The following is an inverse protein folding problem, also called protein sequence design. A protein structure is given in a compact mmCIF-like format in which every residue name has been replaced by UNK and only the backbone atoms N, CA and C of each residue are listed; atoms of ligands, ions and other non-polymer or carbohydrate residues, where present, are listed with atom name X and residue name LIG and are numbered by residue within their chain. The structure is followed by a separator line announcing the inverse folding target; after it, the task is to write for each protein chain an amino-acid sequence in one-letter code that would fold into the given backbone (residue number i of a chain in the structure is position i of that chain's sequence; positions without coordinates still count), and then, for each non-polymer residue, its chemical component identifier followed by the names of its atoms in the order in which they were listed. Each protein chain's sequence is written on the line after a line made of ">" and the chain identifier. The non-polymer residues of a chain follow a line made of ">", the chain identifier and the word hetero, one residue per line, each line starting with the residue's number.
data_IF_351532868259
#
_entry.id   IF_351532868259
#
_cell.length_a   1.000
_cell.length_b   1.000
_cell.length_c   1.000
_cell.angle_alpha   90.00
_cell.angle_beta   90.00
_cell.angle_gamma   90.00
#
_symmetry.space_group_name_H-M   'P 1'
#
loop_
_entity.id
_entity.type
_entity.pdbx_description
1 polymer ?
#
# COMPACT_ATOMS: atom_id res chain seq x y z
N UNK A 1 1.83 13.80 -6.78
CA UNK A 1 0.66 13.94 -6.94
C UNK A 1 -0.10 15.08 -7.51
N UNK A 2 -1.05 15.49 -8.38
CA UNK A 2 -1.69 15.53 -8.99
C UNK A 2 -3.38 16.79 -8.58
N UNK A 3 -3.29 17.66 -8.92
CA UNK A 3 -4.62 18.14 -9.02
C UNK A 3 -4.93 19.12 -10.10
N UNK A 4 -5.68 18.54 -11.22
CA UNK A 4 -5.93 19.18 -12.01
C UNK A 4 -7.84 20.53 -11.95
N UNK A 5 -7.46 21.43 -12.23
CA UNK A 5 -8.72 22.10 -12.16
C UNK A 5 -8.95 23.50 -13.11
N UNK A 6 -9.65 23.65 -13.45
CA UNK A 6 -10.14 24.96 -13.91
C UNK A 6 -9.77 26.18 -13.20
N UNK A 7 -9.83 27.47 -13.99
CA UNK A 7 -8.67 28.91 -13.33
C UNK A 7 -10.58 29.00 -12.50
N UNK A 8 -10.13 29.58 -11.03
CA UNK A 8 -10.32 30.22 -10.53
C UNK A 8 -11.43 29.07 -9.45
N UNK A 9 -11.68 27.83 -9.63
CA UNK A 9 -12.25 26.31 -9.06
C UNK A 9 -12.06 26.57 -7.62
N UNK A 10 -13.35 27.26 -6.86
CA UNK A 10 -13.08 27.30 -5.38
C UNK A 10 -13.16 25.94 -4.67
N UNK A 11 -12.91 24.85 -4.93
CA UNK A 11 -13.03 23.41 -4.55
C UNK A 11 -11.57 23.16 -4.95
N UNK A 12 -11.04 23.52 -5.20
CA UNK A 12 -9.52 23.35 -4.97
C UNK A 12 -8.84 23.60 -3.79
N UNK A 13 -8.92 24.35 -3.27
CA UNK A 13 -8.99 24.96 -1.67
C UNK A 13 -9.28 23.74 -0.41
N UNK A 14 -10.65 23.47 -0.69
CA UNK A 14 -11.23 22.07 0.08
C UNK A 14 -10.71 21.17 -0.27
N UNK A 15 -9.88 20.75 -1.66
CA UNK A 15 -10.00 19.37 -1.79
C UNK A 15 -8.41 19.30 -0.88
N UNK A 16 -7.54 20.25 -1.11
CA UNK A 16 -6.03 20.74 -0.55
C UNK A 16 -6.31 20.66 0.90
N UNK A 17 -6.58 21.25 1.28
CA UNK A 17 -7.34 21.25 2.84
C UNK A 17 -7.41 19.76 3.75
N UNK A 18 -8.62 18.97 3.01
CA UNK A 18 -8.71 17.67 3.31
C UNK A 18 -7.76 16.58 2.98
N UNK A 19 -6.97 16.68 1.38
CA UNK A 19 -5.45 15.82 1.70
C UNK A 19 -4.68 15.98 2.63
N UNK A 20 -4.72 17.51 2.66
CA UNK A 20 -3.71 17.24 4.08
C UNK A 20 -3.28 16.94 5.63
N UNK A 21 -5.00 16.73 5.81
CA UNK A 21 -5.51 15.96 7.21
C UNK A 21 -5.28 14.44 6.71
N UNK A 22 -5.63 13.97 5.40
CA UNK A 22 -5.81 13.00 5.08
C UNK A 22 -3.98 12.27 4.83
N UNK A 23 -3.07 12.88 4.79
CA UNK A 23 -1.96 12.32 4.51
C UNK A 23 -1.18 12.97 5.66
N UNK A 24 -1.80 13.40 6.96
CA UNK A 24 -0.90 13.91 8.07
C UNK A 24 0.15 13.17 8.62
N UNK A 25 1.15 13.60 8.98
CA UNK A 25 2.03 13.06 9.30
C UNK A 25 3.21 12.45 8.26
N UNK A 26 2.70 12.77 6.91
CA UNK A 26 3.43 12.44 5.66
C UNK A 26 3.75 13.33 4.91
N UNK A 27 5.21 13.76 4.72
CA UNK A 27 4.89 15.05 3.19
C UNK A 27 4.89 14.23 2.10
N UNK A 28 4.10 14.68 1.08
CA UNK A 28 4.12 14.42 -0.39
C UNK A 28 3.74 15.73 -0.99
N UNK A 29 4.45 16.02 -2.60
CA UNK A 29 4.35 16.99 -2.99
C UNK A 29 3.04 16.67 -4.09
N UNK A 30 2.28 17.77 -3.85
CA UNK A 30 0.71 18.25 -4.91
C UNK A 30 1.02 18.92 -6.02
N UNK A 31 1.31 18.98 -7.03
CA UNK A 31 1.41 19.75 -8.03
C UNK A 31 0.03 20.11 -8.75
N UNK A 32 -0.52 21.74 -8.75
CA UNK A 32 -1.90 22.01 -9.50
C UNK A 32 -1.36 22.32 -10.93
N UNK A 33 -2.70 21.66 -11.65
CA UNK A 33 -2.43 21.90 -12.85
C UNK A 33 -3.68 23.04 -13.69
N UNK A 34 -3.56 23.93 -13.96
CA UNK A 34 -4.62 24.71 -14.30
C UNK A 34 -4.92 24.21 -15.96
N UNK A 35 -6.11 23.43 -16.11
CA UNK A 35 -6.77 23.13 -17.29
C UNK A 35 -7.66 24.42 -17.66
N UNK A 36 -7.13 24.72 -19.32
CA UNK A 36 -7.83 26.01 -19.39
C UNK A 36 -9.33 25.78 -20.96
N UNK A 37 -9.20 24.40 -21.49
CA UNK A 37 -10.27 23.96 -22.54
C UNK A 37 -10.30 22.74 -22.23
N UNK A 38 -10.94 22.45 -23.20
CA UNK A 38 -11.97 20.75 -23.43
C UNK A 38 -10.84 19.89 -23.62
N UNK A 39 -10.25 20.27 -24.68
CA UNK A 39 -8.85 19.77 -25.95
C UNK A 39 -8.18 19.15 -24.33
N UNK A 40 -7.21 19.90 -23.61
CA UNK A 40 -6.41 19.51 -22.46
C UNK A 40 -7.43 18.77 -21.63
N UNK A 41 -8.30 19.09 -20.87
CA UNK A 41 -9.49 18.11 -20.25
C UNK A 41 -9.59 17.13 -20.64
N UNK A 42 -9.97 16.46 -22.25
CA UNK A 42 -10.01 15.21 -22.08
C UNK A 42 -8.36 14.85 -22.50
N UNK A 43 -7.23 15.08 -22.72
CA UNK A 43 -6.09 14.59 -22.69
C UNK A 43 -5.50 13.84 -21.64
N UNK A 44 -5.74 14.55 -20.06
CA UNK A 44 -5.63 14.34 -19.28
C UNK A 44 -6.52 13.51 -18.33
N UNK A 45 -7.68 13.39 -19.00
CA UNK A 45 -8.85 12.38 -18.37
C UNK A 45 -9.40 13.51 -17.16
N UNK A 46 -9.37 14.61 -17.27
CA UNK A 46 -10.31 15.95 -16.30
C UNK A 46 -11.89 15.09 -16.29
N UNK A 47 -12.68 14.28 -15.85
CA UNK A 47 -13.89 14.39 -15.88
C UNK A 47 -14.85 15.77 -14.77
N UNK A 48 -14.16 16.57 -14.44
CA UNK A 48 -14.53 17.87 -13.57
C UNK A 48 -13.70 18.59 -12.83
N UNK A 49 -13.59 19.66 -12.52
CA UNK A 49 -12.69 20.40 -11.83
C UNK A 49 -13.31 20.24 -10.58
N UNK A 50 -13.04 20.29 -8.79
CA UNK A 50 -10.94 19.68 -9.14
C UNK A 50 -11.04 18.16 -9.97
N UNK A 51 -9.90 17.88 -9.81
CA UNK A 51 -9.81 16.06 -9.80
C UNK A 51 -8.48 16.21 -9.78
N UNK A 52 -8.57 15.13 -8.31
CA UNK A 52 -7.56 14.74 -8.09
C UNK A 52 -6.57 13.16 -9.17
N UNK A 53 -5.11 13.42 -9.23
CA UNK A 53 -4.61 12.12 -10.07
C UNK A 53 -3.66 11.71 -9.04
N UNK A 54 -3.63 10.40 -9.16
CA UNK A 54 -2.94 9.84 -7.94
C UNK A 54 -1.95 8.83 -8.98
N UNK A 55 -0.54 9.39 -9.51
CA UNK A 55 0.29 8.49 -10.20
C UNK A 55 -0.42 8.35 -11.31
N UNK A 56 -1.08 9.55 -11.97
CA UNK A 56 -1.64 9.82 -12.93
C UNK A 56 -3.16 9.19 -13.30
N UNK A 57 -3.49 8.62 -12.22
CA UNK A 57 -5.35 7.83 -12.34
C UNK A 57 -5.88 8.80 -11.58
N UNK A 58 -7.08 8.94 -11.56
CA UNK A 58 -8.50 9.53 -11.06
C UNK A 58 -8.89 7.97 -9.94
N UNK A 59 -8.83 8.50 -8.91
CA UNK A 59 -9.56 7.26 -7.98
C UNK A 59 -10.67 7.47 -7.61
N UNK A 60 -11.04 8.40 -8.13
CA UNK A 60 -12.51 8.49 -7.86
C UNK A 60 -13.30 8.84 -9.63
N UNK A 61 -12.74 7.96 -10.49
CA UNK A 61 -13.15 8.17 -12.19
C UNK A 61 -14.45 7.24 -11.54
N UNK A 62 -16.02 7.09 -12.28
CA UNK A 62 -16.97 6.89 -12.45
C UNK A 62 -17.53 6.76 -13.94
N UNK A 63 -17.47 5.23 -14.25
CA UNK A 63 -17.92 4.70 -15.06
C UNK A 63 -18.59 5.62 -16.87
N UNK A 64 -18.29 5.94 -17.88
CA UNK A 64 -18.99 6.18 -18.62
C UNK A 64 -19.40 8.33 -18.69
N UNK A 65 -18.03 8.27 -17.45
CA UNK A 65 -18.48 10.01 -17.46
C UNK A 65 -17.48 10.80 -18.14
N UNK A 66 -18.01 11.36 -19.15
CA UNK A 66 -16.71 12.01 -20.30
C UNK A 66 -15.88 13.09 -19.37
N UNK A 67 -14.94 13.52 -19.92
CA UNK A 67 -13.82 14.70 -19.57
C UNK A 67 -14.53 15.97 -20.13
N UNK A 68 -14.43 16.15 -18.64
CA UNK A 68 -15.29 17.69 -18.68
C UNK A 68 -14.83 19.10 -18.36
N UNK A 69 -14.63 20.08 -18.42
CA UNK A 69 -14.54 21.65 -18.09
C UNK A 69 -15.35 22.11 -16.58
N UNK A 70 -16.76 21.34 -16.41
CA UNK A 70 -17.42 21.55 -15.35
C UNK A 70 -17.03 21.13 -14.09
N UNK A 71 -17.64 21.82 -12.58
CA UNK A 71 -17.56 21.54 -11.43
C UNK A 71 -17.74 20.17 -11.56
N UNK A 72 -16.89 18.97 -10.61
CA UNK A 72 -17.10 17.94 -10.28
C UNK A 72 -17.74 17.80 -8.61
N UNK A 73 -18.80 17.15 -8.73
CA UNK A 73 -19.57 16.29 -7.64
C UNK A 73 -19.01 15.41 -7.28
N UNK A 74 -18.72 15.22 -5.79
CA UNK A 74 -18.64 13.91 -4.79
C UNK A 74 -19.56 13.68 -4.08
N UNK A 75 -19.86 12.41 -4.11
CA UNK A 75 -20.66 12.01 -3.09
C UNK A 75 -20.19 11.76 -2.01
N UNK A 76 -20.43 11.85 -0.68
CA UNK A 76 -20.17 11.21 0.52
C UNK A 76 -21.12 9.97 1.37
N UNK A 77 -20.60 9.56 1.79
CA UNK A 77 -21.38 8.40 2.59
C UNK A 77 -22.83 8.53 2.97
N UNK A 78 -23.04 10.00 3.26
CA UNK A 78 -24.09 10.41 3.95
C UNK A 78 -24.95 10.67 2.59
N UNK A 79 -25.12 10.74 1.76
CA UNK A 79 -25.20 10.68 0.26
C UNK A 79 -25.44 12.56 -0.22
N UNK A 80 -24.54 13.36 0.65
CA UNK A 80 -24.20 14.72 0.37
C UNK A 80 -23.51 15.02 -1.13
N UNK A 81 -23.82 16.08 -1.71
CA UNK A 81 -22.68 16.24 -2.54
C UNK A 81 -21.88 17.11 -2.36
N UNK A 82 -20.46 17.29 -2.61
CA UNK A 82 -19.77 18.10 -2.27
C UNK A 82 -18.62 19.04 -3.49
N UNK A 83 -17.57 19.27 -3.38
CA UNK A 83 -16.87 20.05 -4.44
C UNK A 83 -15.71 19.20 -4.38
N UNK A 84 -15.35 18.66 -3.07
CA UNK A 84 -14.29 17.64 -2.97
C UNK A 84 -15.04 16.16 -2.19
N UNK A 85 -13.86 15.11 -2.42
CA UNK A 85 -14.22 14.00 -1.74
C UNK A 85 -13.93 14.63 -0.09
N UNK A 86 -14.49 13.62 0.53
CA UNK A 86 -13.92 13.77 2.17
C UNK A 86 -12.92 13.09 2.31
N UNK A 87 -12.16 13.21 3.68
CA UNK A 87 -11.27 12.97 4.46
C UNK A 87 -11.41 11.46 4.57
N UNK A 88 -11.97 10.85 5.12
CA UNK A 88 -12.06 9.52 5.06
C UNK A 88 -12.06 8.78 4.09
N UNK A 89 -12.56 9.72 2.83
CA UNK A 89 -12.44 9.11 1.42
C UNK A 89 -11.13 8.70 0.58
N UNK A 90 -10.74 10.37 0.74
CA UNK A 90 -9.14 10.33 0.48
C UNK A 90 -8.23 9.88 1.01
N UNK A 91 -8.58 9.09 2.16
CA UNK A 91 -7.38 8.27 3.66
C UNK A 91 -7.73 6.84 2.76
N UNK A 92 -8.82 6.21 2.36
CA UNK A 92 -8.94 5.19 1.62
C UNK A 92 -8.10 4.75 0.35
N UNK A 93 -8.50 5.97 -0.61
CA UNK A 93 -7.34 6.16 -2.15
C UNK A 93 -6.17 6.07 -1.39
N UNK A 94 -5.44 6.62 -0.79
CA UNK A 94 -3.89 7.27 -0.35
C UNK A 94 -3.33 6.27 0.63
N UNK A 95 -4.36 5.30 1.40
CA UNK A 95 -3.57 4.28 2.40
C UNK A 95 -2.22 3.90 1.87
N UNK A 96 -2.65 3.19 0.88
CA UNK A 96 -1.18 2.07 0.21
C UNK A 96 -0.26 2.88 -0.19
N UNK A 97 -0.03 3.97 -0.16
CA UNK A 97 0.43 5.38 -0.76
C UNK A 97 1.28 5.87 0.72
N UNK A 98 0.50 5.86 1.84
CA UNK A 98 0.31 6.32 3.00
C UNK A 98 1.43 5.49 3.84
N UNK A 99 0.96 4.08 3.71
CA UNK A 99 1.99 3.36 4.45
C UNK A 99 3.73 3.05 3.38
N UNK A 100 3.56 3.12 2.31
CA UNK A 100 4.98 3.28 1.33
C UNK A 100 5.89 4.40 2.01
N UNK A 101 4.77 5.90 2.09
CA UNK A 101 5.85 6.95 2.62
C UNK A 101 6.03 6.77 4.23
N UNK A 102 5.00 6.19 5.25
CA UNK A 102 5.11 6.42 6.16
C UNK A 102 6.71 5.35 6.40
N UNK A 103 6.46 4.68 5.89
CA UNK A 103 7.98 3.47 6.03
C UNK A 103 9.13 4.14 6.03
N UNK A 104 8.92 4.69 4.71
CA UNK A 104 10.36 5.43 4.37
C UNK A 104 10.46 6.74 5.34
N UNK A 105 9.96 7.34 5.37
CA UNK A 105 9.75 8.43 6.50
C UNK A 105 10.49 8.08 7.56
N UNK A 106 10.02 6.83 8.26
CA UNK A 106 10.50 6.33 9.24
C UNK A 106 11.67 6.20 9.26
N UNK A 107 12.23 5.09 8.42
CA UNK A 107 13.68 4.94 7.99
C UNK A 107 14.11 5.73 8.02
N UNK A 108 14.13 7.61 7.49
CA UNK A 108 14.36 8.00 6.79
C UNK A 108 14.81 8.59 8.70
N UNK A 109 14.57 8.57 9.73
CA UNK A 109 14.17 9.60 11.26
C UNK A 109 14.78 7.79 12.41
N UNK A 110 14.53 7.14 11.95
CA UNK A 110 14.90 6.25 12.69
C UNK A 110 16.27 5.52 13.58
N UNK A 111 16.21 5.38 14.85
CA UNK A 111 17.55 5.61 15.84
C UNK A 111 17.84 4.39 15.10
N UNK A 112 19.09 4.14 15.42
CA UNK A 112 20.07 3.31 15.15
C UNK A 112 19.56 1.60 16.05
N UNK A 113 19.17 1.90 17.40
CA UNK A 113 18.66 0.82 17.77
C UNK A 113 17.35 0.37 16.95
N UNK A 114 16.49 1.00 16.55
CA UNK A 114 14.81 0.88 15.83
C UNK A 114 15.49 0.08 14.55
N UNK A 115 16.65 0.97 13.78
CA UNK A 115 17.07 0.31 12.47
C UNK A 115 17.41 -1.39 12.67
N UNK A 116 18.51 -1.46 13.58
CA UNK A 116 18.81 -2.34 14.01
C UNK A 116 18.26 -3.89 14.47
N UNK A 117 17.17 -3.37 15.17
CA UNK A 117 16.22 -4.15 15.75
C UNK A 117 15.13 -4.93 14.62
N UNK A 118 14.66 -3.59 13.71
CA UNK A 118 14.19 -4.18 13.12
C UNK A 118 14.53 -4.79 11.90
N UNK A 119 15.79 -4.61 11.13
CA UNK A 119 16.38 -5.18 10.55
C UNK A 119 16.97 -6.57 10.89
N UNK A 120 17.44 -7.00 12.04
CA UNK A 120 17.43 -8.51 13.17
C UNK A 120 16.02 -9.22 12.51
N UNK A 121 14.80 -8.51 13.02
CA UNK A 121 13.60 -9.09 13.10
C UNK A 121 13.25 -9.15 11.20
N UNK A 122 13.12 -8.85 10.46
CA UNK A 122 13.21 -9.06 8.79
C UNK A 122 14.34 -10.13 8.28
N UNK A 123 15.13 -10.05 8.79
CA UNK A 123 16.86 -11.10 8.35
C UNK A 123 16.09 -12.76 9.16
N UNK A 124 15.57 -12.61 10.62
CA UNK A 124 15.20 -14.10 10.92
C UNK A 124 13.73 -14.19 10.40
N UNK A 125 13.19 -13.77 10.24
CA UNK A 125 12.10 -14.07 9.24
C UNK A 125 12.71 -14.89 7.73
N UNK A 126 13.35 -14.20 7.05
CA UNK A 126 14.00 -14.64 5.94
C UNK A 126 14.58 -15.69 6.23
N UNK A 127 15.18 -16.18 7.30
CA UNK A 127 16.05 -17.36 7.79
C UNK A 127 15.20 -18.44 8.15
N UNK A 128 14.01 -18.46 8.77
CA UNK A 128 13.37 -19.42 9.73
C UNK A 128 12.26 -19.29 9.52
N UNK A 129 11.51 -18.59 9.02
CA UNK A 129 9.58 -18.29 8.90
C UNK A 129 9.50 -16.95 10.04
N UNK A 130 10.30 -17.01 11.16
CA UNK A 130 10.12 -16.47 12.10
C UNK A 130 10.28 -14.80 13.03
N UNK A 131 9.97 -14.27 13.82
CA UNK A 131 10.77 -13.52 14.11
C UNK A 131 12.12 -13.84 15.36
N UNK A 132 12.86 -12.88 15.38
CA UNK A 132 13.70 -13.89 16.97
C UNK A 132 12.83 -13.72 18.14
N UNK A 133 13.39 -14.50 19.13
CA UNK A 133 12.36 -14.77 20.56
C UNK A 133 12.74 -13.26 21.24
N UNK A 134 13.93 -12.64 21.38
CA UNK A 134 14.29 -11.41 21.93
C UNK A 134 15.37 -10.77 20.77
N UNK A 135 15.04 -9.33 20.81
CA UNK A 135 16.15 -8.03 20.24
C UNK A 135 16.81 -7.89 20.86
N UNK A 136 17.02 -8.16 22.09
CA UNK A 136 17.86 -7.68 23.53
C UNK A 136 19.09 -7.60 22.76
N UNK A 137 20.01 -9.03 22.77
CA UNK A 137 21.05 -8.59 22.21
C UNK A 137 21.80 -7.80 20.92
N UNK A 138 20.64 -7.61 20.28
CA UNK A 138 21.22 -6.64 19.05
C UNK A 138 21.05 -5.25 19.85
N UNK A 139 19.92 -4.71 20.91
CA UNK A 139 19.78 -3.46 21.19
C UNK A 139 20.78 -2.79 22.28
N UNK A 140 21.12 -3.83 23.02
CA UNK A 140 21.92 -4.30 23.95
C UNK A 140 23.33 -2.80 23.98
N UNK A 141 23.88 -2.98 22.56
CA UNK A 141 25.01 -1.98 22.29
C UNK A 141 24.55 -0.48 21.87
N UNK A 142 23.16 -0.36 22.38
CA UNK A 142 22.47 0.92 22.23
C UNK A 142 22.35 1.48 23.58
N UNK A 143 22.62 0.90 24.86
CA UNK A 143 21.95 1.06 25.72
C UNK A 143 20.40 0.89 26.40
N UNK A 144 19.59 0.25 25.10
CA UNK A 144 17.82 -0.23 25.46
C UNK A 144 17.48 -1.19 25.55
N UNK A 145 16.39 -1.39 25.99
CA UNK A 145 15.85 -3.29 26.04
C UNK A 145 15.00 -3.38 24.99
N UNK A 146 15.40 -4.60 24.75
CA UNK A 146 13.92 -4.81 23.47
C UNK A 146 12.75 -4.68 23.34
N UNK A 147 12.20 -5.06 24.52
CA UNK A 147 10.18 -4.19 24.97
C UNK A 147 10.50 -2.59 24.19
N UNK A 148 11.73 -1.94 24.39
CA UNK A 148 11.69 -0.40 24.49
C UNK A 148 11.41 0.13 23.13
N UNK A 149 12.40 -0.83 22.10
CA UNK A 149 12.78 -0.61 20.98
C UNK A 149 11.07 -1.33 20.15
N UNK A 150 10.82 -2.62 20.53
CA UNK A 150 9.72 -2.55 19.93
C UNK A 150 8.57 -2.13 20.22
N UNK A 151 8.31 -1.51 21.38
CA UNK A 151 7.17 -0.58 21.32
C UNK A 151 7.48 0.72 20.82
N UNK A 152 8.40 1.01 20.34
CA UNK A 152 8.51 1.97 19.32
C UNK A 152 8.17 2.03 17.87
N UNK A 153 8.84 0.82 17.43
CA UNK A 153 8.46 -0.02 16.24
C UNK A 153 7.18 -0.26 16.08
N UNK A 154 6.24 -0.84 17.22
CA UNK A 154 4.92 -0.62 17.08
C UNK A 154 4.06 0.48 16.55
N UNK A 155 4.49 1.96 17.63
CA UNK A 155 3.71 3.11 17.05
C UNK A 155 4.41 3.43 16.02
N UNK A 156 5.28 2.93 15.64
CA UNK A 156 5.51 4.01 14.24
C UNK A 156 4.88 2.94 13.13
N UNK A 157 4.33 1.94 13.60
CA UNK A 157 3.79 0.77 12.55
C UNK A 157 4.62 0.16 11.39
N UNK A 158 5.72 0.23 11.78
CA UNK A 158 6.77 -0.89 11.49
C UNK A 158 6.32 -2.19 11.48
N UNK A 159 6.08 -2.89 12.99
CA UNK A 159 5.69 -4.14 13.14
C UNK A 159 4.23 -3.66 13.83
N UNK A 160 4.02 -5.18 14.32
CA UNK A 160 2.53 -5.08 15.31
C UNK A 160 2.84 -6.08 15.97
N UNK A 161 2.88 -5.89 17.75
CA UNK A 161 3.02 -6.87 18.66
C UNK A 161 1.25 -7.76 19.10
N UNK A 162 1.56 -9.14 19.78
CA UNK A 162 0.92 -9.19 20.21
C UNK A 162 -0.05 -8.76 21.59
N UNK A 163 -0.83 -9.44 22.05
CA UNK A 163 -0.93 -9.14 23.30
C UNK A 163 0.36 -9.62 24.72
N UNK A 164 0.58 -10.17 24.36
CA UNK A 164 2.21 -10.95 25.12
C UNK A 164 3.48 -9.98 24.74
N UNK A 165 3.44 -8.87 23.75
CA UNK A 165 4.19 -8.07 23.55
C UNK A 165 5.59 -8.33 22.45
N UNK A 166 5.15 -9.78 21.70
CA UNK A 166 5.60 -10.49 20.74
C UNK A 166 5.33 -10.02 19.35
N UNK A 167 6.54 -10.11 18.70
CA UNK A 167 6.55 -9.84 17.38
C UNK A 167 5.25 -10.75 16.46
N UNK A 168 4.20 -10.04 16.06
CA UNK A 168 3.06 -10.67 15.21
C UNK A 168 3.00 -10.32 13.48
N UNK A 169 3.16 -9.09 13.42
CA UNK A 169 3.89 -8.54 12.06
C UNK A 169 5.36 -7.90 12.06
N UNK A 170 5.68 -7.99 10.96
CA UNK A 170 6.90 -6.88 10.72
C UNK A 170 6.87 -6.89 9.24
N UNK A 171 6.51 -5.76 8.41
CA UNK A 171 6.02 -5.58 7.35
C UNK A 171 7.36 -5.75 6.52
N UNK A 172 7.70 -6.67 5.29
CA UNK A 172 5.91 -7.59 4.73
C UNK A 172 5.89 -8.42 5.48
N UNK A 173 6.47 -9.68 6.25
CA UNK A 173 5.85 -10.46 7.19
C UNK A 173 4.85 -10.84 8.20
N UNK A 174 4.30 -11.57 8.27
CA UNK A 174 3.31 -12.14 9.09
C UNK A 174 3.73 -13.72 9.74
N UNK A 175 3.30 -13.82 10.85
CA UNK A 175 3.81 -15.11 11.81
C UNK A 175 2.18 -15.82 11.77
N UNK A 176 0.91 -15.46 11.43
CA UNK A 176 0.01 -15.97 11.19
C UNK A 176 -0.04 -15.96 9.65
N UNK A 177 -0.71 -17.74 9.54
CA UNK A 177 -1.11 -17.91 8.32
C UNK A 177 -1.53 -16.89 7.47
N UNK A 178 -1.42 -16.86 5.96
CA UNK A 178 -2.16 -16.00 5.37
C UNK A 178 -2.29 -16.73 3.66
N UNK A 179 -3.54 -16.15 2.90
CA UNK A 179 -3.10 -16.45 1.49
C UNK A 179 -2.04 -16.27 0.65
N UNK A 180 -1.06 -15.46 1.09
CA UNK A 180 0.03 -15.13 0.87
C UNK A 180 1.31 -15.49 1.49
N UNK A 181 1.85 -17.06 0.45
CA UNK A 181 2.95 -17.59 1.01
C UNK A 181 3.62 -17.35 -0.12
N UNK A 182 5.07 -17.60 0.91
CA UNK A 182 6.25 -16.88 0.01
C UNK A 182 7.40 -18.09 0.25
N UNK A 183 8.01 -18.49 -0.12
CA UNK A 183 8.58 -19.79 -0.51
C UNK A 183 10.12 -18.71 -1.01
N UNK A 184 10.49 -18.50 -0.07
CA UNK A 184 12.04 -18.15 -0.77
C UNK A 184 13.76 -18.89 -1.13
N UNK A 185 14.22 -18.90 -2.10
CA UNK A 185 15.46 -19.81 -2.12
C UNK A 185 16.45 -19.93 -0.32
N UNK A 186 16.59 -21.14 -0.82
CA UNK A 186 17.07 -21.67 0.97
C UNK A 186 16.43 -22.25 1.50
N UNK A 187 14.95 -22.57 0.69
CA UNK A 187 13.49 -23.59 0.84
C UNK A 187 12.45 -23.19 2.66
N UNK A 188 12.75 -21.61 2.85
CA UNK A 188 12.65 -21.14 4.27
C UNK A 188 11.13 -20.47 3.28
N UNK A 189 9.94 -20.60 4.27
CA UNK A 189 8.25 -20.37 3.89
C UNK A 189 8.09 -19.33 4.91
N UNK A 190 7.38 -18.49 4.56
CA UNK A 190 6.91 -16.72 5.50
C UNK A 190 5.70 -16.92 4.60
N UNK A 191 4.90 -16.50 5.50
CA UNK A 191 3.52 -15.40 4.72
C UNK A 191 3.85 -14.28 5.25
N UNK A 192 3.27 -13.67 3.65
CA UNK A 192 2.85 -12.08 3.35
C UNK A 192 1.90 -11.36 4.26
N UNK A 193 1.95 -10.48 4.36
CA UNK A 193 -0.11 -9.97 5.43
C UNK A 193 -0.74 -9.14 4.20
N UNK A 194 0.08 -9.02 2.76
CA UNK A 194 -0.84 -9.15 1.97
C UNK A 194 -0.17 -9.56 0.21
N UNK A 195 -0.73 -8.95 -0.74
CA UNK A 195 -0.22 -9.37 -2.20
C UNK A 195 1.03 -8.85 -2.63
N UNK A 196 1.12 -7.04 -2.44
CA UNK A 196 2.37 -6.31 -2.46
C UNK A 196 3.26 -6.14 -1.29
N UNK A 197 3.17 -6.92 -0.44
CA UNK A 197 3.97 -7.55 0.67
C UNK A 197 4.97 -8.73 0.72
N UNK A 198 4.12 -9.86 -0.03
CA UNK A 198 4.97 -10.90 -0.69
C UNK A 198 5.67 -10.40 -2.29
N UNK A 199 5.05 -9.90 -2.91
CA UNK A 199 5.90 -9.09 -4.00
C UNK A 199 7.45 -8.59 -3.43
N UNK A 200 6.97 -7.55 -2.44
CA UNK A 200 8.04 -6.79 -2.03
C UNK A 200 9.27 -7.68 -1.12
N UNK A 201 8.99 -8.83 -0.89
CA UNK A 201 10.01 -10.01 0.26
C UNK A 201 11.28 -10.18 -0.64
N UNK A 202 11.11 -10.74 -2.04
CA UNK A 202 11.83 -11.04 -2.49
C UNK A 202 12.67 -9.74 -3.05
N UNK A 203 12.01 -8.97 -3.41
CA UNK A 203 12.52 -7.41 -3.49
C UNK A 203 13.76 -6.82 -2.51
N UNK A 204 13.13 -6.91 -1.31
CA UNK A 204 13.97 -6.15 -0.10
C UNK A 204 15.08 -7.51 -0.26
N UNK A 205 15.08 -8.74 -0.01
CA UNK A 205 16.34 -9.64 0.23
C UNK A 205 17.24 -9.66 -0.83
N UNK A 206 16.90 -9.45 -2.12
CA UNK A 206 17.58 -9.68 -2.79
C UNK A 206 18.05 -11.04 -3.84
N UNK A 207 16.80 -12.47 -3.75
CA UNK A 207 17.03 -13.32 -3.52
C UNK A 207 15.43 -14.05 -4.51
N UNK A 208 15.73 -15.13 -4.89
CA UNK A 208 14.80 -15.54 -6.03
C UNK A 208 13.56 -16.24 -4.84
N UNK A 209 12.47 -16.16 -5.38
CA UNK A 209 11.07 -16.75 -4.55
C UNK A 209 10.00 -17.32 -5.55
N UNK A 210 9.10 -18.28 -4.68
CA UNK A 210 7.91 -18.36 -5.35
C UNK A 210 7.14 -18.36 -4.15
N UNK A 211 6.16 -17.47 -4.88
CA UNK A 211 4.63 -16.83 -4.19
C UNK A 211 3.43 -17.44 -4.82
N UNK A 212 2.71 -18.37 -3.93
CA UNK A 212 1.91 -18.73 -3.91
C UNK A 212 0.63 -18.02 -2.98
N UNK A 213 -0.60 -17.52 -4.26
CA UNK A 213 -1.57 -17.14 -3.78
C UNK A 213 -3.26 -17.67 -4.13
N UNK A 214 -4.21 -16.97 -3.96
CA UNK A 214 -5.76 -17.89 -4.13
C UNK A 214 -6.62 -16.44 -4.30
N UNK A 215 -7.10 -16.11 -5.79
CA UNK A 215 -8.10 -15.15 -5.60
C UNK A 215 -9.07 -15.41 -4.89
N UNK A 216 -9.68 -14.48 -4.13
CA UNK A 216 -11.10 -14.73 -3.18
C UNK A 216 -12.15 -14.27 -3.62
N UNK A 217 -12.35 -14.56 -5.10
CA UNK A 217 -14.14 -14.11 -5.87
C UNK A 217 -13.96 -15.65 -6.06
N UNK A 218 -13.01 -16.51 -6.24
CA UNK A 218 -13.16 -18.03 -7.06
C UNK A 218 -12.37 -18.93 -6.97
N UNK A 219 -11.36 -18.67 -5.82
CA UNK A 219 -10.73 -19.73 -5.23
C UNK A 219 -9.54 -20.34 -5.81
N UNK A 220 -9.22 -20.15 -7.31
CA UNK A 220 -8.46 -20.55 -7.89
C UNK A 220 -7.10 -20.15 -7.29
N UNK A 221 -6.16 -20.82 -7.85
CA UNK A 221 -4.76 -20.16 -7.50
C UNK A 221 -3.77 -19.29 -8.29
N UNK A 222 -2.64 -18.87 -7.66
CA UNK A 222 -2.13 -17.91 -8.64
C UNK A 222 -0.63 -17.91 -7.77
N UNK A 223 0.36 -18.01 -9.04
CA UNK A 223 1.83 -18.24 -8.73
C UNK A 223 2.55 -17.44 -9.25
N UNK A 224 3.53 -16.74 -8.35
CA UNK A 224 4.26 -15.82 -9.12
C UNK A 224 5.82 -16.33 -8.90
N UNK A 225 6.27 -16.69 -9.69
CA UNK A 225 7.68 -17.19 -10.08
C UNK A 225 8.96 -16.00 -10.13
N UNK A 226 9.58 -15.47 -9.46
CA UNK A 226 10.40 -14.98 -9.45
C UNK A 226 12.10 -15.36 -9.36
N UNK A 227 12.60 -15.14 -10.43
CA UNK A 227 14.02 -15.91 -10.78
C UNK A 227 14.78 -15.24 -11.52
N UNK A 228 16.04 -15.14 -11.03
CA UNK A 228 17.07 -14.43 -12.03
C UNK A 228 16.49 -13.04 -12.12
N UNK A 229 15.80 -11.85 -10.98
CA UNK A 229 15.29 -10.80 -11.04
C UNK A 229 14.08 -10.71 -12.50
N UNK A 230 13.63 -11.39 -12.84
CA UNK A 230 12.25 -11.77 -13.72
C UNK A 230 11.60 -12.63 -12.93
N UNK A 231 10.12 -11.85 -13.28
CA UNK A 231 8.39 -12.97 -12.69
C UNK A 231 8.16 -13.32 -13.90
N UNK A 232 7.15 -14.51 -13.31
CA UNK A 232 6.72 -15.27 -14.27
C UNK A 232 5.36 -15.20 -13.63
N UNK A 233 4.16 -15.01 -13.93
CA UNK A 233 2.84 -15.11 -13.82
C UNK A 233 2.13 -16.16 -13.69
N UNK A 234 1.34 -16.78 -12.66
CA UNK A 234 0.81 -17.49 -13.49
C UNK A 234 -0.99 -17.80 -12.23
N UNK A 235 -1.92 -17.60 -13.32
CA UNK A 235 -2.18 -16.74 -14.82
C UNK A 235 -1.50 -15.79 -14.92
N UNK A 236 -1.11 -15.88 -16.48
CA UNK A 236 -0.33 -14.55 -16.76
C UNK A 236 -1.58 -13.22 -17.25
N UNK A 237 -2.47 -13.25 -17.10
CA UNK A 237 -3.42 -12.42 -16.54
C UNK A 237 -3.81 -11.69 -15.36
N UNK A 238 -2.95 -12.20 -14.29
CA UNK A 238 -3.00 -12.42 -12.74
C UNK A 238 -3.03 -10.62 -12.70
N UNK A 239 -3.59 -10.04 -11.72
CA UNK A 239 -3.94 -8.62 -10.99
C UNK A 239 -3.64 -8.55 -9.70
N UNK A 240 -3.20 -7.04 -9.07
CA UNK A 240 -3.70 -7.19 -7.64
C UNK A 240 -4.40 -5.80 -7.68
N UNK A 241 -5.28 -6.03 -6.30
CA UNK A 241 -6.38 -5.02 -6.13
C UNK A 241 -5.32 -4.62 -4.86
N UNK A 242 -5.36 -2.73 -5.07
CA UNK A 242 -4.80 -1.83 -4.19
C UNK A 242 -5.81 -0.72 -3.79
N UNK A 243 -6.12 -0.78 -2.29
CA UNK A 243 -6.94 -0.52 -1.74
C UNK A 243 -6.56 -0.02 -0.17
N UNK A 244 -7.76 0.80 0.35
CA UNK A 244 -7.53 0.44 2.45
C UNK A 244 -9.08 0.82 2.83
N UNK A 245 -9.14 0.31 3.60
CA UNK A 245 -10.39 0.95 4.55
C UNK A 245 -10.30 2.10 5.14
N UNK A 246 -11.41 2.52 5.50
CA UNK A 246 -11.81 4.12 5.97
C UNK A 246 -11.20 3.75 7.79
N UNK A 247 -11.55 4.86 8.22
CA UNK A 247 -10.98 4.89 9.89
C UNK A 247 -9.56 4.87 10.52
N UNK A 248 -8.29 5.01 9.55
CA UNK A 248 -7.12 4.76 10.64
C UNK A 248 -7.01 3.72 10.98
N UNK A 249 -5.87 3.65 11.48
CA UNK A 249 -4.85 2.81 12.42
C UNK A 249 -4.16 1.87 11.94
N UNK A 250 -3.43 0.73 12.00
CA UNK A 250 -2.26 0.36 11.26
C UNK A 250 -2.50 -0.38 9.72
N UNK A 251 -1.49 -0.06 9.46
CA UNK A 251 -1.43 -0.71 7.75
C UNK A 251 -1.97 -2.06 7.71
N UNK A 252 -1.75 -2.86 9.11
CA UNK A 252 -2.30 -4.66 8.89
C UNK A 252 -3.85 -4.72 8.94
N UNK A 253 -4.49 -3.81 9.45
CA UNK A 253 -5.61 -3.28 10.19
C UNK A 253 -6.67 -2.95 8.81
N UNK A 254 -5.96 -1.64 7.90
CA UNK A 254 -6.55 -0.74 6.86
C UNK A 254 -6.19 -1.58 5.64
N UNK A 255 -5.02 -1.77 5.44
CA UNK A 255 -4.50 -2.08 3.94
C UNK A 255 -4.51 -3.21 3.52
N UNK A 256 -3.86 -4.56 4.50
CA UNK A 256 -3.21 -5.46 3.96
C UNK A 256 -4.44 -6.63 4.25
N UNK A 257 -5.86 -6.40 4.45
CA UNK A 257 -6.69 -7.54 4.43
C UNK A 257 -7.24 -7.13 3.37
N UNK A 258 -7.10 -5.89 2.31
CA UNK A 258 -7.71 -5.27 1.25
C UNK A 258 -7.27 -5.87 0.38
N UNK A 259 -5.79 -5.58 -0.10
CA UNK A 259 -4.46 -6.01 -1.26
C UNK A 259 -4.40 -7.24 -1.37
N UNK A 260 -5.17 -8.36 -2.53
CA UNK A 260 -5.19 -9.33 -2.47
C UNK A 260 -4.55 -9.47 -4.32
N UNK A 261 -4.61 -10.28 -4.57
CA UNK A 261 -4.09 -10.95 -6.05
C UNK A 261 -5.76 -11.96 -7.10
N UNK A 262 -5.89 -11.37 -7.97
CA UNK A 262 -6.82 -11.81 -8.79
C UNK A 262 -6.38 -12.90 -10.13
N UNK A 263 -7.20 -13.32 -10.39
CA UNK A 263 -6.78 -14.39 -11.59
C UNK A 263 -6.68 -13.34 -12.92
N UNK A 264 -7.46 -12.69 -12.95
CA UNK A 264 -7.74 -11.44 -14.19
C UNK A 264 -8.58 -10.59 -13.26
N UNK A 265 -8.75 -9.46 -14.47
CA UNK A 265 -9.07 -8.43 -13.59
C UNK A 265 -10.45 -8.49 -13.65
N UNK A 266 -11.45 -9.42 -14.14
CA UNK A 266 -13.03 -9.59 -14.17
C UNK A 266 -13.31 -9.75 -12.73
N UNK A 267 -12.33 -10.88 -12.31
CA UNK A 267 -12.47 -11.36 -11.06
C UNK A 267 -12.40 -10.19 -9.78
N UNK A 268 -11.18 -9.42 -10.34
CA UNK A 268 -11.01 -8.57 -9.38
C UNK A 268 -11.96 -7.07 -9.41
N UNK A 269 -12.50 -6.61 -10.17
CA UNK A 269 -13.78 -5.56 -10.41
C UNK A 269 -15.29 -5.92 -9.84
N UNK A 270 -15.18 -7.78 -9.99
CA UNK A 270 -16.70 -8.11 -9.62
C UNK A 270 -16.51 -8.26 -8.06
N UNK A 271 -15.08 -9.01 -7.12
CA UNK A 271 -14.79 -8.56 -5.93
C UNK A 271 -15.33 -7.65 -5.54
N UNK A 272 -14.64 -5.91 -6.12
CA UNK A 272 -14.38 -4.93 -5.56
C UNK A 272 -16.31 -4.33 -5.74
N UNK A 273 -17.21 -4.63 -6.72
CA UNK A 273 -18.37 -4.16 -6.94
C UNK A 273 -19.11 -5.24 -5.61
N UNK A 274 -18.55 -6.65 -5.00
CA UNK A 274 -19.30 -6.61 -4.33
C UNK A 274 -18.58 -6.01 -2.42
N UNK A 275 -17.48 -5.13 -2.50
CA UNK A 275 -17.24 -4.70 -1.15
C UNK A 275 -17.51 -3.17 -1.87
N UNK A 276 -18.80 -2.68 -2.33
CA UNK A 276 -18.52 -1.09 -2.62
C UNK A 276 -18.47 0.05 -1.46
N UNK A 277 -17.52 -0.18 -0.04
CA UNK A 277 -17.09 0.38 0.54
C UNK A 277 -15.63 0.61 0.72
N UNK A 278 -15.25 -0.75 -0.32
CA UNK A 278 -13.48 -0.43 -0.53
C UNK A 278 -13.57 0.26 -1.59
N UNK A 279 -12.34 0.69 -1.75
CA UNK A 279 -11.45 1.67 -2.87
C UNK A 279 -10.29 1.50 -3.16
N UNK A 280 -9.82 1.62 -4.21
CA UNK A 280 -8.80 0.88 -4.63
C UNK A 280 -8.48 0.81 -6.44
N UNK A 281 -7.30 0.66 -6.60
CA UNK A 281 -7.25 0.66 -7.42
C UNK A 281 -6.53 -0.96 -8.51
N UNK A 282 -6.63 -1.70 -9.49
CA UNK A 282 -6.60 -2.73 -10.40
C UNK A 282 -4.93 -2.46 -10.64
N UNK A 283 -3.91 -2.77 -10.80
CA UNK A 283 -2.96 -2.77 -10.87
C UNK A 283 -2.59 -4.21 -11.49
N UNK A 284 -1.91 -3.73 -12.58
CA UNK A 284 -1.36 -5.18 -13.51
C UNK A 284 0.36 -5.20 -12.66
N UNK A 285 0.53 -6.93 -13.35
CA UNK A 285 1.43 -7.63 -12.69
C UNK A 285 2.81 -6.34 -12.38
N UNK A 286 3.33 -5.71 -13.45
CA UNK A 286 4.42 -5.17 -13.49
C UNK A 286 4.43 -4.13 -12.36
N UNK A 287 3.36 -3.04 -12.32
CA UNK A 287 2.88 -1.83 -11.32
C UNK A 287 2.86 -2.45 -10.43
N UNK A 288 2.15 -3.57 -10.04
CA UNK A 288 2.09 -4.23 -8.50
C UNK A 288 3.80 -5.00 -7.77
N UNK A 289 4.29 -5.21 -9.07
CA UNK A 289 5.95 -5.26 -8.40
C UNK A 289 6.80 -4.42 -8.59
N UNK A 290 6.64 -3.13 -9.24
CA UNK A 290 7.27 -2.13 -9.00
C UNK A 290 6.81 -1.47 -7.45
N UNK A 291 5.39 -1.31 -7.13
CA UNK A 291 4.95 -0.81 -6.09
C UNK A 291 5.77 -1.84 -4.90
N UNK A 292 5.17 -2.98 -4.88
CA UNK A 292 6.38 -3.89 -3.49
C UNK A 292 7.93 -3.57 -3.66
N UNK A 293 8.54 -3.66 -4.64
CA UNK A 293 9.89 -3.34 -4.85
C UNK A 293 10.22 -1.69 -4.32
N UNK A 294 9.48 -0.75 -4.91
CA UNK A 294 9.49 0.71 -4.11
C UNK A 294 9.38 0.96 -2.72
N UNK A 295 8.28 0.21 -1.99
CA UNK A 295 8.14 -0.03 -0.42
C UNK A 295 9.27 -0.76 -0.12
N UNK A 296 9.82 -1.84 -0.23
CA UNK A 296 11.08 -2.82 0.25
C UNK A 296 12.07 -3.00 -0.50
N UNK A 297 12.40 -2.83 -1.40
CA UNK A 297 13.46 -3.02 -2.00
C UNK A 297 14.93 -2.78 -1.45
N UNK A 298 14.79 -1.55 -0.90
CA UNK A 298 15.89 -0.69 -0.14
C UNK A 298 15.67 -1.29 1.13
N UNK A 299 15.07 -1.76 1.82
CA UNK A 299 14.93 -1.96 3.26
C UNK A 299 16.18 -3.05 3.86
N UNK A 300 16.22 -3.62 3.39
CA UNK A 300 17.74 -4.72 3.82
C UNK A 300 19.15 -4.59 2.93
N UNK A 301 18.92 -3.54 1.89
CA UNK A 301 20.41 -3.71 1.22
C UNK A 301 21.52 -2.79 1.43
N UNK A 302 22.46 -3.21 1.23
CA UNK A 302 23.83 -3.08 2.16
C UNK A 302 24.43 -1.37 1.99
#
# INVERSE_FOLDING_TARGET
>A
MEILHVPDCPSVRVLRERLDVAMAGVVVEVVLRVVRDAETAAAVGMTGSPTLLVDGVDPFAEPGVAPSMSCRLYRHADGHLDGAPSVARLSEVLGPKRASAALRDWRARAAPAERAAHEAILRSFAATGAPPATVDQVVASFAQTGDQVLARLHDADVIRLDAAGRVQVAYPFSTAPTPHRVRLTGGTEAYAMCAIDALGMPAMLGVDAVITSTDPTNGQPITVTIAAGRSRWDPTSAVVFVGARPGGGASAQTCCDVLNMFTDRASAETWSRAHPNLHGEILDSADAETLGRRIFGGLLAR
#
